data_IF_216616459875
#
_entry.id   IF_216616459875
#
_cell.length_a   1.000
_cell.length_b   1.000
_cell.length_c   1.000
_cell.angle_alpha   90.00
_cell.angle_beta   90.00
_cell.angle_gamma   90.00
#
_symmetry.space_group_name_H-M   'P 1'
#
loop_
_entity.id
_entity.type
_entity.pdbx_description
1 polymer ?
#
# COMPACT_ATOMS: atom_id res chain seq x y z
N UNK A 1 -6.50 -33.27 -6.56
CA UNK A 1 -5.85 -32.43 -7.67
C UNK A 1 -5.97 -30.88 -7.59
N UNK A 2 -5.20 -30.32 -7.37
CA UNK A 2 -5.61 -28.83 -7.12
C UNK A 2 -5.86 -27.88 -8.28
N UNK A 3 -6.96 -27.37 -8.17
CA UNK A 3 -7.18 -26.36 -9.22
C UNK A 3 -6.45 -24.89 -8.17
N UNK A 4 -5.67 -24.32 -9.39
CA UNK A 4 -5.23 -23.42 -9.10
C UNK A 4 -6.05 -22.22 -9.87
N UNK A 5 -6.71 -21.44 -9.36
CA UNK A 5 -7.41 -20.15 -9.56
C UNK A 5 -6.46 -19.50 -9.75
N UNK A 6 -5.82 -19.09 -10.66
CA UNK A 6 -5.59 -17.59 -12.03
C UNK A 6 -6.26 -16.41 -11.33
N UNK A 7 -5.69 -15.51 -9.96
CA UNK A 7 -6.07 -14.25 -10.01
C UNK A 7 -5.25 -12.94 -10.57
N UNK A 8 -5.52 -12.94 -11.64
CA UNK A 8 -4.95 -11.75 -12.54
C UNK A 8 -5.37 -10.68 -12.29
N UNK A 9 -4.40 -9.70 -10.95
CA UNK A 9 -4.90 -8.39 -10.64
C UNK A 9 -4.29 -7.50 -11.81
N UNK A 10 -5.07 -6.85 -11.86
CA UNK A 10 -4.82 -5.74 -13.24
C UNK A 10 -3.93 -4.64 -12.29
N UNK A 11 -3.15 -4.54 -12.21
CA UNK A 11 -2.26 -3.28 -11.81
C UNK A 11 -2.74 -2.05 -12.25
N UNK A 12 -3.36 -1.45 -11.79
CA UNK A 12 -3.23 0.23 -12.13
C UNK A 12 -1.95 0.97 -11.88
N UNK A 13 -1.18 0.76 -12.43
CA UNK A 13 0.23 1.67 -12.79
C UNK A 13 0.01 3.03 -13.26
N UNK A 14 -0.38 3.70 -11.96
CA UNK A 14 -0.08 5.19 -12.68
C UNK A 14 1.20 5.45 -12.70
N UNK A 15 1.66 5.39 -13.81
CA UNK A 15 3.33 5.96 -14.93
C UNK A 15 3.38 5.13 -16.32
N UNK A 16 2.86 5.63 -16.92
CA UNK A 16 3.21 5.53 -18.53
C UNK A 16 4.56 6.01 -18.13
N UNK A 17 6.14 5.62 -18.35
CA UNK A 17 7.28 5.46 -19.42
C UNK A 17 7.90 4.29 -19.09
N UNK A 18 8.07 3.57 -20.05
CA UNK A 18 9.88 3.07 -20.32
C UNK A 18 9.73 1.65 -19.54
N UNK A 19 9.81 0.32 -20.48
CA UNK A 19 10.50 -0.29 -19.99
C UNK A 19 11.53 -0.47 -19.02
N UNK A 20 11.73 -0.63 -18.08
CA UNK A 20 12.87 -1.11 -16.94
C UNK A 20 12.51 -2.01 -16.11
N UNK A 21 13.25 -3.25 -15.99
CA UNK A 21 13.36 -4.65 -15.80
C UNK A 21 12.93 -4.90 -14.30
N UNK A 22 12.33 -5.67 -14.16
CA UNK A 22 11.28 -5.75 -12.78
C UNK A 22 12.23 -6.07 -11.82
N UNK A 23 12.63 -4.56 -11.22
CA UNK A 23 13.00 -4.89 -9.29
C UNK A 23 12.40 -5.79 -8.86
N UNK A 24 12.00 -6.82 -8.81
CA UNK A 24 11.29 -7.60 -7.45
C UNK A 24 11.97 -6.69 -6.55
N UNK A 25 10.49 -6.04 -5.88
CA UNK A 25 10.88 -5.58 -4.10
C UNK A 25 11.39 -6.74 -3.14
N UNK A 26 12.34 -7.13 -2.83
CA UNK A 26 12.42 -7.53 -1.33
C UNK A 26 11.74 -7.43 -0.48
N UNK A 27 10.82 -7.78 -0.37
CA UNK A 27 9.24 -7.39 0.75
C UNK A 27 9.75 -7.88 2.16
N UNK A 28 10.56 -8.93 2.27
CA UNK A 28 11.79 -9.08 3.49
C UNK A 28 12.30 -7.91 4.20
N UNK A 29 12.47 -7.18 3.60
CA UNK A 29 13.53 -5.97 4.11
C UNK A 29 12.43 -4.78 4.28
N UNK A 30 11.21 -4.57 4.42
CA UNK A 30 10.53 -3.62 4.51
C UNK A 30 9.84 -3.78 5.55
N UNK A 31 10.68 -2.35 6.37
CA UNK A 31 10.07 -2.40 7.82
C UNK A 31 8.21 -2.05 7.57
N UNK A 32 7.17 -3.19 8.25
CA UNK A 32 6.04 -2.79 8.10
C UNK A 32 5.26 -2.61 9.36
N UNK A 33 4.68 -2.36 9.16
CA UNK A 33 3.78 -1.26 10.40
C UNK A 33 2.25 -1.98 9.58
N UNK A 34 2.10 -2.98 10.60
CA UNK A 34 0.48 -3.67 10.69
C UNK A 34 -0.46 -3.17 11.84
N UNK A 35 -1.63 -2.87 11.05
CA UNK A 35 -3.02 -2.57 11.80
C UNK A 35 -4.23 -3.38 10.96
N UNK A 36 -5.27 -3.89 11.84
CA UNK A 36 -5.96 -4.91 11.67
C UNK A 36 -7.48 -4.21 12.01
N UNK A 37 -7.49 -2.50 11.67
CA UNK A 37 -8.56 -2.16 12.13
C UNK A 37 -9.36 -2.10 11.00
N UNK A 38 -10.78 -1.73 10.89
CA UNK A 38 -11.94 -1.81 9.66
C UNK A 38 -13.08 -0.50 10.32
N UNK A 39 -13.11 0.39 9.16
CA UNK A 39 -13.83 1.06 8.94
C UNK A 39 -15.28 0.94 8.45
N UNK A 40 -16.35 1.59 8.76
CA UNK A 40 -17.52 1.15 7.86
C UNK A 40 -17.42 1.97 6.87
N UNK A 41 -17.05 3.21 6.86
CA UNK A 41 -17.01 4.34 5.38
C UNK A 41 -15.47 4.76 5.25
N UNK A 42 -15.39 5.10 4.35
CA UNK A 42 -13.97 5.95 3.63
C UNK A 42 -13.66 7.20 4.35
N UNK A 43 -14.82 7.77 4.46
CA UNK A 43 -14.46 8.98 4.93
C UNK A 43 -13.76 8.88 6.75
N UNK A 44 -14.18 7.77 7.49
CA UNK A 44 -13.50 7.44 8.78
C UNK A 44 -11.94 6.68 8.69
N UNK A 45 -11.53 5.89 7.71
CA UNK A 45 -10.67 5.46 7.45
C UNK A 45 -9.62 6.37 6.95
N UNK A 46 -10.07 7.54 6.19
CA UNK A 46 -9.07 9.03 5.55
C UNK A 46 -8.65 9.69 7.09
N UNK A 47 -9.85 9.94 7.68
CA UNK A 47 -9.51 10.71 9.12
C UNK A 47 -8.41 10.05 9.68
N UNK A 48 -8.83 8.61 10.09
CA UNK A 48 -7.63 7.88 10.70
C UNK A 48 -6.32 8.23 10.19
N UNK A 49 -6.23 7.70 8.47
CA UNK A 49 -5.09 7.86 8.18
C UNK A 49 -4.18 8.50 8.42
N UNK A 50 -5.24 9.92 7.87
CA UNK A 50 -4.29 11.42 7.89
C UNK A 50 -4.13 11.45 9.50
N UNK A 51 -4.41 11.50 9.89
CA UNK A 51 -4.09 12.05 11.53
C UNK A 51 -3.62 10.73 12.04
N UNK A 52 -3.14 9.44 11.88
CA UNK A 52 -2.54 8.44 12.48
C UNK A 52 -1.00 8.47 11.96
N UNK A 53 -0.48 7.48 12.60
CA UNK A 53 0.72 6.97 12.14
C UNK A 53 1.05 6.50 10.87
N UNK A 54 0.12 5.60 10.64
CA UNK A 54 0.31 5.11 8.99
C UNK A 54 0.61 5.84 8.27
N UNK A 55 0.15 7.43 7.85
CA UNK A 55 0.90 8.67 6.67
C UNK A 55 1.83 9.63 7.40
N UNK A 56 1.94 9.52 8.89
CA UNK A 56 2.87 10.54 9.22
C UNK A 56 3.99 9.74 9.21
N UNK A 57 4.80 8.64 9.37
CA UNK A 57 5.74 7.97 9.84
C UNK A 57 6.46 7.01 8.86
N UNK A 58 5.52 6.95 7.73
CA UNK A 58 6.02 6.12 6.82
C UNK A 58 7.02 6.94 5.56
N UNK A 59 8.11 5.80 5.74
CA UNK A 59 9.41 6.52 5.35
C UNK A 59 10.07 7.24 6.36
N UNK A 60 9.95 7.11 7.07
CA UNK A 60 10.76 7.50 8.39
C UNK A 60 10.91 6.56 9.71
N UNK A 61 10.00 6.36 10.22
CA UNK A 61 10.09 5.04 11.16
C UNK A 61 9.59 3.60 10.70
N UNK A 62 8.85 3.47 9.66
CA UNK A 62 8.10 1.96 8.68
C UNK A 62 8.64 2.41 7.45
N UNK A 63 8.87 1.76 6.71
CA UNK A 63 8.50 1.48 5.20
C UNK A 63 7.30 1.30 4.24
N UNK A 64 6.76 0.50 5.01
CA UNK A 64 5.37 -0.25 4.65
C UNK A 64 4.42 -0.28 5.40
N UNK A 65 2.87 -0.10 4.91
CA UNK A 65 1.56 -0.29 6.30
C UNK A 65 0.67 -1.29 5.27
N UNK A 66 0.22 -2.44 6.66
CA UNK A 66 -0.11 -3.86 6.09
C UNK A 66 -1.59 -3.06 6.75
N UNK A 67 -2.55 -3.71 6.47
CA UNK A 67 -3.64 -3.77 7.02
C UNK A 67 -4.73 -4.52 6.00
N UNK A 68 -6.04 -4.98 6.77
CA UNK A 68 -6.71 -5.14 6.33
C UNK A 68 -8.37 -4.94 5.52
N UNK A 69 -8.43 -3.32 5.85
CA UNK A 69 -9.15 -3.05 5.14
C UNK A 69 -8.64 -2.16 4.00
N UNK A 70 -9.51 -2.20 2.56
CA UNK A 70 -8.73 -1.84 1.80
C UNK A 70 -9.30 -0.40 1.49
N UNK A 71 -10.26 0.52 2.14
CA UNK A 71 -10.23 2.08 2.36
C UNK A 71 -9.32 2.53 3.05
N UNK A 72 -8.50 1.87 3.98
CA UNK A 72 -6.86 2.36 4.95
C UNK A 72 -5.80 2.44 3.67
N UNK A 73 -6.07 1.60 3.03
CA UNK A 73 -4.72 1.68 1.99
C UNK A 73 -4.96 2.38 0.80
N UNK A 74 -5.91 2.12 0.05
CA UNK A 74 -6.53 3.41 -0.86
C UNK A 74 -6.64 4.54 -0.04
N UNK A 75 -6.71 5.37 0.82
CA UNK A 75 -6.44 6.71 1.62
C UNK A 75 -4.99 6.76 1.76
N UNK A 76 -4.55 5.90 2.20
CA UNK A 76 -2.96 5.95 2.69
C UNK A 76 -2.14 6.40 0.80
N UNK A 77 -2.36 5.53 0.23
CA UNK A 77 -1.90 5.65 -1.05
C UNK A 77 -2.10 6.87 -1.48
N UNK A 78 -3.92 7.09 -1.79
CA UNK A 78 -4.18 9.13 -2.15
C UNK A 78 -3.07 10.25 -1.43
N UNK A 79 -3.06 10.00 -0.27
CA UNK A 79 -2.26 11.30 0.61
C UNK A 79 -0.71 11.22 0.05
N UNK A 80 -0.02 9.77 -0.05
CA UNK A 80 1.23 9.67 -0.44
C UNK A 80 1.33 10.76 -1.37
N UNK A 81 0.42 10.05 -2.93
CA UNK A 81 1.02 9.81 -4.01
C UNK A 81 0.27 11.94 -3.91
N UNK A 82 -0.40 12.14 -3.32
CA UNK A 82 -0.25 13.61 -3.43
C UNK A 82 0.47 14.54 -2.73
N UNK A 83 1.11 14.25 -1.82
CA UNK A 83 2.39 14.79 -1.29
C UNK A 83 2.95 14.59 -2.07
N UNK A 84 3.75 13.78 -2.50
CA UNK A 84 4.90 13.53 -3.56
C UNK A 84 4.72 14.07 -4.58
N UNK A 85 3.81 14.38 -5.07
CA UNK A 85 3.24 15.34 -6.29
C UNK A 85 4.18 16.91 -5.90
N UNK A 86 4.26 17.47 -4.80
CA UNK A 86 4.60 18.76 -4.09
C UNK A 86 5.96 18.81 -3.39
N UNK A 87 6.21 17.54 -2.55
CA UNK A 87 7.65 17.67 -2.01
C UNK A 87 8.64 16.71 -2.49
N UNK A 88 7.76 15.57 -4.00
CA UNK A 88 8.78 14.80 -4.04
C UNK A 88 9.73 13.97 -3.25
N UNK A 89 9.11 13.57 -1.97
CA UNK A 89 9.43 13.02 -0.58
C UNK A 89 10.21 11.21 -0.77
N UNK A 90 9.32 10.71 -2.00
CA UNK A 90 9.35 9.21 -2.60
C UNK A 90 9.67 8.99 -3.73
N UNK A 91 10.86 8.45 -3.65
CA UNK A 91 11.07 7.95 -5.17
C UNK A 91 9.74 7.04 -5.76
N UNK A 92 9.25 5.82 -5.65
CA UNK A 92 8.45 5.30 -5.92
C UNK A 92 6.97 5.12 -4.44
N UNK A 93 6.28 5.04 -4.65
CA UNK A 93 4.88 5.09 -4.21
C UNK A 93 4.17 3.54 -5.00
N UNK A 94 3.71 2.02 -3.76
CA UNK A 94 3.54 0.71 -4.55
C UNK A 94 2.64 0.46 -3.33
N UNK A 95 1.26 0.02 -3.92
CA UNK A 95 0.79 -0.94 -3.24
C UNK A 95 0.13 -1.92 -3.96
N UNK A 96 -0.24 -3.01 -3.18
CA UNK A 96 -0.62 -4.66 -3.58
C UNK A 96 -1.50 -4.95 -2.56
N UNK A 97 -2.05 -6.43 -3.05
CA UNK A 97 -3.11 -7.20 -2.08
C UNK A 97 -2.63 -8.26 -1.95
N UNK A 98 -2.56 -9.26 -0.72
CA UNK A 98 -2.50 -10.51 -0.98
C UNK A 98 -3.48 -11.51 -0.07
N UNK A 99 -3.84 -12.45 -0.41
CA UNK A 99 -4.55 -13.12 0.41
C UNK A 99 -3.47 -14.27 1.08
N UNK A 100 -4.06 -14.00 2.60
CA UNK A 100 -3.29 -15.02 3.36
C UNK A 100 -3.86 -15.25 4.76
N UNK A 101 -4.14 -16.94 4.51
CA UNK A 101 -5.10 -17.35 5.39
C UNK A 101 -6.35 -17.38 5.24
N UNK A 102 -7.04 -17.01 4.01
CA UNK A 102 -8.17 -16.69 3.54
C UNK A 102 -8.85 -15.45 3.79
N UNK A 103 -7.65 -14.66 4.59
CA UNK A 103 -7.57 -13.04 4.32
C UNK A 103 -6.76 -11.98 3.29
N UNK A 104 -7.73 -11.10 2.98
CA UNK A 104 -7.30 -10.67 2.24
C UNK A 104 -6.29 -9.09 3.13
N UNK A 105 -5.21 -8.96 2.61
CA UNK A 105 -4.33 -8.28 3.51
C UNK A 105 -4.00 -6.64 2.22
N UNK A 106 -4.04 -5.66 2.42
CA UNK A 106 -3.70 -4.48 1.62
C UNK A 106 -2.17 -3.84 2.10
N UNK A 107 -1.51 -3.77 1.43
CA UNK A 107 -0.23 -3.64 1.91
C UNK A 107 0.14 -2.28 0.88
N UNK A 108 1.01 -1.01 1.64
CA UNK A 108 1.26 -0.20 0.62
C UNK A 108 2.76 0.31 1.12
N UNK A 109 3.67 0.82 0.55
CA UNK A 109 5.14 1.52 0.78
C UNK A 109 5.17 1.72 -0.08
N UNK A 110 6.92 2.38 0.98
CA UNK A 110 7.67 3.80 -0.22
C UNK A 110 9.20 3.00 -0.47
N UNK A 111 9.77 3.80 -1.58
CA UNK A 111 11.12 3.51 -1.56
C UNK A 111 11.73 4.90 -1.61
#
# INVERSE_FOLDING_TARGET
MGDKQNTHSEYFFLKDTTHDESKEVDLSKINWFKEMITFDTLREAEHWVYNGDAYNKIGTEFDGYMTGDPKLAFSLVFHLVRENRENQRFSNIFADEQLIDGKTLFMVWVE
#
